data_IF_457529824308
#
_entry.id   IF_457529824308
#
_cell.length_a   1.000
_cell.length_b   1.000
_cell.length_c   1.000
_cell.angle_alpha   90.00
_cell.angle_beta   90.00
_cell.angle_gamma   90.00
#
_symmetry.space_group_name_H-M   'P 1'
#
loop_
_entity.id
_entity.type
_entity.pdbx_description
1 polymer ?
#
# COMPACT_ATOMS: atom_id res chain seq x y z
N UNK A 1 -25.34 -0.85 -9.60
CA UNK A 1 -24.51 -2.16 -9.64
C UNK A 1 -23.31 -2.25 -11.18
N UNK A 2 -24.04 -2.66 -11.82
CA UNK A 2 -23.26 -3.01 -13.44
C UNK A 2 -22.11 -2.02 -13.53
N UNK A 3 -22.63 -0.89 -13.50
CA UNK A 3 -21.69 0.28 -13.94
C UNK A 3 -20.20 0.40 -13.04
N UNK A 4 -20.78 0.40 -11.69
CA UNK A 4 -19.69 0.34 -10.61
C UNK A 4 -18.75 -0.85 -10.89
N UNK A 5 -19.00 -1.74 -10.95
CA UNK A 5 -18.30 -3.36 -11.10
C UNK A 5 -17.19 -2.66 -12.34
N UNK A 6 -17.76 -2.31 -13.24
CA UNK A 6 -17.30 -1.53 -14.91
C UNK A 6 -15.81 -0.43 -14.41
N UNK A 7 -16.46 0.49 -14.01
CA UNK A 7 -15.59 1.49 -13.09
C UNK A 7 -14.07 0.96 -12.46
N UNK A 8 -14.81 -0.21 -11.29
CA UNK A 8 -13.64 -0.67 -10.18
C UNK A 8 -12.59 -1.59 -11.67
N UNK A 9 -13.31 -2.61 -12.51
CA UNK A 9 -12.04 -2.76 -13.09
C UNK A 9 -11.52 -2.16 -14.18
N UNK A 10 -12.05 -1.13 -15.26
CA UNK A 10 -11.27 -0.07 -15.63
C UNK A 10 -10.41 0.44 -14.89
N UNK A 11 -10.67 1.32 -13.62
CA UNK A 11 -9.66 1.49 -12.73
C UNK A 11 -8.48 0.61 -12.30
N UNK A 12 -8.38 -0.49 -11.94
CA UNK A 12 -7.91 -1.71 -11.73
C UNK A 12 -6.89 -1.82 -13.11
N UNK A 13 -7.20 -1.88 -14.12
CA UNK A 13 -6.76 -1.94 -15.62
C UNK A 13 -5.23 -0.83 -15.68
N UNK A 14 -5.98 0.66 -15.38
CA UNK A 14 -5.65 1.34 -15.64
C UNK A 14 -4.09 1.65 -14.32
N UNK A 15 -4.47 1.48 -13.47
CA UNK A 15 -3.63 0.97 -12.02
C UNK A 15 -2.59 0.10 -12.31
N UNK A 16 -2.66 -1.31 -12.91
CA UNK A 16 -1.50 -2.11 -13.75
C UNK A 16 -0.86 -1.65 -14.93
N UNK A 17 -1.50 -1.12 -15.56
CA UNK A 17 -0.84 0.33 -17.10
C UNK A 17 0.12 1.12 -16.49
N UNK A 18 -0.24 2.05 -15.42
CA UNK A 18 0.38 2.83 -15.33
C UNK A 18 1.65 2.36 -13.96
N UNK A 19 1.44 1.62 -13.07
CA UNK A 19 2.30 0.95 -11.91
C UNK A 19 3.77 0.22 -13.26
N UNK A 20 3.00 -0.57 -13.94
CA UNK A 20 4.31 -1.27 -15.09
C UNK A 20 4.80 0.00 -15.56
N UNK A 21 4.10 1.10 -16.48
CA UNK A 21 4.97 2.19 -17.09
C UNK A 21 5.93 2.91 -16.12
N UNK A 22 5.31 3.14 -14.52
CA UNK A 22 6.17 3.80 -13.47
C UNK A 22 7.63 3.21 -13.39
N UNK A 23 7.76 1.48 -13.00
CA UNK A 23 8.91 0.44 -13.56
C UNK A 23 9.55 0.82 -14.56
N UNK A 24 9.55 0.99 -15.85
CA UNK A 24 10.07 1.38 -16.94
C UNK A 24 10.63 2.53 -16.84
N UNK A 25 9.75 3.69 -16.66
CA UNK A 25 10.18 5.09 -16.93
C UNK A 25 11.51 5.39 -15.49
N UNK A 26 11.33 4.72 -14.37
CA UNK A 26 11.87 4.60 -13.43
C UNK A 26 13.18 4.28 -13.28
N UNK A 27 13.03 3.28 -13.86
CA UNK A 27 14.28 1.98 -13.98
C UNK A 27 14.37 1.84 -12.88
N UNK A 28 13.22 0.72 -12.36
CA UNK A 28 13.52 0.37 -11.23
C UNK A 28 13.52 -1.07 -11.34
N UNK A 29 15.09 -1.55 -10.68
CA UNK A 29 15.44 -2.91 -11.10
C UNK A 29 14.38 -3.62 -10.67
N UNK A 30 14.27 -4.87 -11.50
CA UNK A 30 13.21 -5.86 -10.60
C UNK A 30 13.83 -6.05 -8.89
N UNK A 31 12.95 -5.78 -7.98
CA UNK A 31 13.12 -6.40 -6.70
C UNK A 31 13.72 -7.31 -6.93
N UNK A 32 14.61 -8.20 -6.35
CA UNK A 32 15.27 -9.54 -6.06
C UNK A 32 14.10 -10.60 -5.55
N UNK A 33 13.04 -10.57 -6.31
CA UNK A 33 11.96 -11.65 -5.90
C UNK A 33 10.86 -11.25 -5.73
N UNK A 34 9.80 -12.04 -5.92
CA UNK A 34 8.22 -11.32 -5.83
C UNK A 34 7.85 -11.15 -4.17
N UNK A 35 8.55 -11.49 -3.37
CA UNK A 35 8.30 -11.61 -2.44
C UNK A 35 9.14 -9.73 -1.26
N UNK A 36 8.35 -9.34 -1.40
CA UNK A 36 8.71 -8.18 -0.36
C UNK A 36 9.83 -8.31 1.01
N UNK A 37 10.69 -7.38 0.45
CA UNK A 37 11.86 -8.28 1.77
C UNK A 37 12.28 -6.44 2.06
N UNK A 38 11.61 -6.23 3.48
CA UNK A 38 11.93 -5.15 4.20
C UNK A 38 13.34 -4.98 4.09
N UNK A 39 13.56 -3.40 4.54
CA UNK A 39 14.77 -3.19 4.05
C UNK A 39 16.22 -3.53 4.94
N UNK A 40 15.78 -3.19 5.84
CA UNK A 40 16.59 -3.95 7.07
C UNK A 40 15.63 -4.93 8.22
N UNK A 41 15.95 -5.94 9.00
CA UNK A 41 15.23 -6.62 9.66
C UNK A 41 14.46 -5.15 10.84
N UNK A 42 14.99 -4.35 11.47
CA UNK A 42 14.35 -3.76 11.75
C UNK A 42 12.78 -3.53 11.12
N UNK A 43 13.03 -2.72 10.35
CA UNK A 43 11.56 -2.52 9.65
C UNK A 43 10.75 -3.67 9.77
N UNK A 44 10.85 -4.86 9.21
CA UNK A 44 10.34 -6.40 9.21
C UNK A 44 9.67 -6.61 10.59
N UNK A 45 10.39 -6.11 11.90
CA UNK A 45 10.04 -6.42 13.00
C UNK A 45 9.12 -5.50 13.34
N UNK A 46 9.31 -3.73 12.95
CA UNK A 46 8.18 -3.13 13.18
C UNK A 46 7.01 -3.24 12.71
N UNK A 47 6.98 -3.25 11.47
CA UNK A 47 5.59 -3.93 10.55
C UNK A 47 4.75 -5.45 10.89
N UNK A 48 5.39 -5.98 11.60
CA UNK A 48 5.00 -7.35 12.39
C UNK A 48 3.96 -6.51 13.55
N UNK A 49 4.98 -5.50 14.34
CA UNK A 49 4.61 -5.62 15.43
C UNK A 49 2.98 -4.42 15.33
N UNK A 50 3.46 -3.84 14.06
CA UNK A 50 2.12 -2.82 13.92
C UNK A 50 1.09 -3.67 13.36
N UNK A 51 1.33 -4.69 12.65
CA UNK A 51 -0.08 -5.75 12.49
C UNK A 51 -0.31 -6.01 13.70
N UNK A 52 0.14 -6.64 14.63
CA UNK A 52 0.17 -7.55 15.83
C UNK A 52 -1.12 -5.91 17.09
N UNK A 53 -0.38 -5.41 16.41
CA UNK A 53 -0.90 -4.03 17.67
C UNK A 53 -2.47 -4.08 16.41
N UNK A 54 -2.56 -3.24 15.49
CA UNK A 54 -3.82 -3.37 14.83
C UNK A 54 -5.10 -4.63 15.03
N UNK A 55 -4.18 -5.73 14.66
CA UNK A 55 -5.00 -6.71 14.92
C UNK A 55 -6.00 -6.66 16.68
N UNK A 56 -4.81 -6.53 17.72
CA UNK A 56 -5.20 -6.23 19.16
C UNK A 56 -6.71 -5.81 18.95
N UNK A 57 -5.86 -4.07 18.53
CA UNK A 57 -6.85 -3.02 18.97
C UNK A 57 -8.37 -2.99 18.19
N UNK A 58 -8.24 -3.39 16.80
CA UNK A 58 -9.68 -3.56 16.08
C UNK A 58 -10.93 -4.25 17.00
N UNK A 59 -10.82 -4.81 17.93
CA UNK A 59 -11.74 -5.19 18.63
C UNK A 59 -12.17 -4.56 19.93
N UNK A 60 -11.81 -3.30 20.08
CA UNK A 60 -12.13 -2.24 20.70
C UNK A 60 -12.39 -0.86 20.38
N UNK A 61 -12.51 -1.08 19.16
CA UNK A 61 -13.36 0.31 18.46
C UNK A 61 -14.24 0.31 17.97
N UNK A 62 -15.16 1.09 17.89
CA UNK A 62 -16.35 1.47 17.42
C UNK A 62 -16.50 1.18 15.99
N UNK A 63 -15.47 1.92 15.00
CA UNK A 63 -15.30 1.68 13.45
C UNK A 63 -14.12 1.56 13.00
N UNK A 64 -14.03 0.18 12.96
CA UNK A 64 -13.30 -1.17 12.70
C UNK A 64 -12.75 -0.41 10.93
N UNK A 65 -13.57 0.19 10.36
CA UNK A 65 -13.11 0.11 8.70
C UNK A 65 -12.01 1.84 9.12
N UNK A 66 -12.26 2.56 9.57
CA UNK A 66 -11.95 4.11 10.15
C UNK A 66 -10.44 3.36 10.56
N UNK A 67 -10.53 2.46 11.25
CA UNK A 67 -9.47 1.82 12.13
C UNK A 67 -8.14 1.23 10.76
N UNK A 68 -9.02 0.47 9.95
CA UNK A 68 -8.37 0.13 8.89
C UNK A 68 -7.47 0.70 8.30
N UNK A 69 -8.39 1.89 7.45
CA UNK A 69 -7.87 2.74 6.58
C UNK A 69 -6.64 3.55 7.43
N UNK A 70 -6.52 4.16 8.36
CA UNK A 70 -5.24 4.74 9.51
C UNK A 70 -4.51 3.40 9.39
N UNK A 71 -4.45 2.53 9.78
CA UNK A 71 -3.68 1.21 9.44
C UNK A 71 -2.90 1.48 8.73
N UNK A 72 -3.52 1.46 7.05
CA UNK A 72 -2.45 0.93 6.06
C UNK A 72 -2.26 2.67 5.55
N UNK A 73 -2.41 4.07 6.08
CA UNK A 73 -1.86 5.13 5.78
C UNK A 73 -0.64 5.10 6.35
N UNK A 74 -0.44 4.83 7.83
CA UNK A 74 0.80 4.90 9.07
C UNK A 74 1.50 3.76 8.28
N UNK A 75 1.12 2.41 8.14
CA UNK A 75 1.68 1.21 8.12
C UNK A 75 2.58 1.58 6.43
N UNK A 76 1.75 1.74 5.31
CA UNK A 76 2.52 2.23 4.14
C UNK A 76 2.96 3.49 4.04
N UNK A 77 3.09 4.44 4.56
CA UNK A 77 3.91 5.45 5.29
C UNK A 77 5.16 5.08 5.61
N UNK A 78 5.14 4.36 6.98
CA UNK A 78 6.49 3.96 7.04
C UNK A 78 7.40 3.09 6.35
N UNK A 79 6.55 2.42 5.72
CA UNK A 79 7.69 1.39 4.78
C UNK A 79 7.86 2.39 3.34
N UNK A 80 7.26 3.85 2.92
CA UNK A 80 7.72 4.11 1.92
C UNK A 80 8.93 4.97 2.72
N UNK A 81 8.47 5.65 3.97
CA UNK A 81 10.07 6.62 4.46
C UNK A 81 11.10 5.51 4.58
N UNK A 82 11.22 4.37 5.25
CA UNK A 82 12.06 3.24 5.63
C UNK A 82 12.66 3.01 3.75
N UNK A 83 11.91 3.00 2.71
CA UNK A 83 12.29 2.86 1.34
C UNK A 83 13.47 4.01 0.89
N UNK A 84 12.60 5.32 1.33
CA UNK A 84 13.32 6.74 0.96
C UNK A 84 14.39 6.45 1.76
N UNK A 85 14.50 6.19 2.78
CA UNK A 85 16.16 6.58 3.98
C UNK A 85 17.04 5.61 3.40
N UNK A 86 16.35 4.18 3.27
CA UNK A 86 17.85 3.23 3.64
C UNK A 86 17.81 2.96 1.84
N UNK A 87 17.18 2.99 1.46
CA UNK A 87 17.32 2.57 -0.25
C UNK A 87 16.68 3.57 -1.64
N UNK A 88 16.74 4.66 -1.21
CA UNK A 88 16.38 5.80 -2.14
C UNK A 88 16.98 5.22 -4.10
N UNK A 89 18.10 4.92 -3.98
CA UNK A 89 18.55 4.74 -5.23
C UNK A 89 17.60 3.81 -6.08
N UNK A 90 16.66 2.70 -5.34
CA UNK A 90 16.30 1.51 -5.60
C UNK A 90 14.82 2.28 -6.25
N UNK A 91 14.25 3.22 -5.57
CA UNK A 91 13.15 4.20 -5.98
C UNK A 91 11.71 3.69 -5.84
N UNK A 92 11.66 2.28 -5.06
CA UNK A 92 10.72 1.20 -4.46
C UNK A 92 9.49 2.28 -3.73
N UNK A 93 10.05 3.04 -3.35
CA UNK A 93 9.62 3.99 -1.97
C UNK A 93 8.28 4.71 -3.26
N UNK A 94 8.59 4.88 -4.40
CA UNK A 94 7.42 5.80 -5.05
C UNK A 94 6.37 4.98 -5.52
N UNK A 95 6.90 3.57 -5.95
CA UNK A 95 5.87 2.02 -6.42
C UNK A 95 5.01 1.98 -5.13
N UNK A 96 5.72 2.58 -4.06
CA UNK A 96 4.54 2.35 -2.37
C UNK A 96 4.05 3.26 -2.19
N UNK A 97 4.36 4.48 -2.32
CA UNK A 97 3.52 5.48 -2.37
C UNK A 97 2.09 5.07 -3.23
N UNK A 98 3.00 4.80 -4.60
CA UNK A 98 1.69 4.99 -5.85
C UNK A 98 0.35 3.98 -5.04
N UNK A 99 0.96 2.74 -4.76
CA UNK A 99 -0.05 1.58 -4.30
C UNK A 99 -0.82 1.97 -2.99
N UNK A 100 -0.13 3.04 -2.27
CA UNK A 100 -0.80 3.06 -0.83
C UNK A 100 -1.90 4.24 -1.50
N UNK A 101 -1.97 5.25 -2.75
CA UNK A 101 -2.61 6.07 -2.97
C UNK A 101 -3.63 4.98 -3.73
N UNK A 102 -3.26 4.13 -4.42
CA UNK A 102 -4.41 3.38 -5.41
C UNK A 102 -4.91 2.34 -3.67
N UNK A 103 -4.79 1.74 -2.86
CA UNK A 103 -5.26 1.28 -1.90
C UNK A 103 -6.14 1.89 -0.83
N UNK A 104 -5.91 3.33 -0.88
CA UNK A 104 -6.64 4.29 -0.05
C UNK A 104 -7.81 4.69 -0.89
N UNK A 105 -7.69 5.08 -2.15
CA UNK A 105 -8.82 5.44 -2.89
C UNK A 105 -9.68 4.08 -3.11
N UNK A 106 -9.10 2.87 -3.33
CA UNK A 106 -10.29 1.84 -3.56
C UNK A 106 -10.96 1.58 -1.61
N UNK A 107 -10.14 1.62 -0.92
CA UNK A 107 -10.92 2.01 0.29
C UNK A 107 -12.11 2.81 0.68
N UNK A 108 -11.48 4.17 0.14
CA UNK A 108 -12.72 5.47 0.32
C UNK A 108 -13.77 4.78 -0.41
N UNK A 109 -13.60 4.56 -1.74
CA UNK A 109 -14.95 4.09 -3.14
C UNK A 109 -15.65 3.06 -1.99
N UNK A 110 -15.17 2.00 -1.73
CA UNK A 110 -15.89 0.90 -0.94
C UNK A 110 -16.48 1.13 -0.15
N UNK A 111 -15.58 2.26 0.66
CA UNK A 111 -16.74 2.96 2.43
C UNK A 111 -17.90 3.45 1.44
N UNK A 112 -17.78 4.50 0.59
CA UNK A 112 -18.94 5.00 -0.09
C UNK A 112 -20.30 4.52 -0.55
N UNK A 113 -19.99 3.57 -1.13
CA UNK A 113 -20.97 2.48 -1.86
C UNK A 113 -21.11 1.21 -1.07
N UNK A 114 -20.88 1.21 0.11
CA UNK A 114 -21.63 0.48 1.16
C UNK A 114 -22.46 0.81 1.62
#
# INVERSE_FOLDING_TARGET
MLNYIIFIITFFIIAIVFERWLKKKLKIDKSKGAFYKGVNPFQRWTEIAMIIAFLLLIWFVDNPISWLIGYFLISLSFRAFMEWKYKREEKEYILTLYSMFIYLFVLVIGFYLI
#
